data_IF_940136460886
#
_entry.id   IF_940136460886
#
_cell.length_a   1.000
_cell.length_b   1.000
_cell.length_c   1.000
_cell.angle_alpha   90.00
_cell.angle_beta   90.00
_cell.angle_gamma   90.00
#
_symmetry.space_group_name_H-M   'P 1'
#
loop_
_entity.id
_entity.type
_entity.pdbx_description
1 polymer ?
#
# COMPACT_ATOMS: atom_id res chain seq x y z
N UNK A 1 10.30 -11.76 -11.71
CA UNK A 1 11.19 -11.48 -11.78
C UNK A 1 10.83 -9.86 -11.87
N UNK A 2 11.72 -8.73 -11.71
CA UNK A 2 11.37 -7.51 -11.54
C UNK A 2 11.47 -7.32 -13.43
N UNK A 3 10.99 -6.00 -14.02
CA UNK A 3 10.84 -5.70 -15.47
C UNK A 3 12.32 -4.99 -15.42
N UNK A 4 12.53 -4.85 -16.95
CA UNK A 4 14.04 -3.64 -17.02
C UNK A 4 13.14 -2.62 -17.09
N UNK A 5 12.08 -1.85 -16.88
CA UNK A 5 11.92 -0.68 -16.31
C UNK A 5 12.08 -0.66 -14.87
N UNK A 6 11.55 -1.46 -14.29
CA UNK A 6 11.94 -1.85 -13.12
C UNK A 6 12.89 -1.82 -11.95
N UNK A 7 13.87 -2.17 -12.82
CA UNK A 7 15.26 -1.78 -12.32
C UNK A 7 16.11 -0.36 -13.00
N UNK A 8 15.82 0.18 -14.03
CA UNK A 8 16.00 1.29 -14.74
C UNK A 8 15.31 2.04 -13.67
N UNK A 9 14.43 2.08 -13.40
CA UNK A 9 14.17 2.99 -12.20
C UNK A 9 14.79 3.02 -10.99
N UNK A 10 15.08 1.57 -10.10
CA UNK A 10 16.10 1.80 -9.19
C UNK A 10 17.12 2.59 -9.03
N UNK A 11 17.69 2.49 -10.70
CA UNK A 11 19.05 2.64 -11.14
C UNK A 11 19.09 4.73 -10.94
N UNK A 12 17.72 5.52 -10.72
CA UNK A 12 17.73 6.93 -11.15
C UNK A 12 17.50 7.37 -9.29
N UNK A 13 18.04 8.46 -9.47
CA UNK A 13 18.08 9.12 -8.15
C UNK A 13 17.15 9.69 -8.00
N UNK A 14 16.69 10.42 -6.72
CA UNK A 14 15.55 10.50 -6.17
C UNK A 14 14.51 10.02 -6.22
N UNK A 15 13.24 10.78 -6.41
CA UNK A 15 11.49 10.28 -6.82
C UNK A 15 11.53 9.82 -8.06
N UNK A 16 10.92 8.49 -8.70
CA UNK A 16 10.79 8.06 -10.11
C UNK A 16 9.23 7.92 -10.09
N UNK A 17 8.18 8.64 -11.02
CA UNK A 17 7.05 7.92 -11.40
C UNK A 17 6.81 7.87 -12.55
N UNK A 18 6.40 6.20 -13.35
CA UNK A 18 6.33 6.44 -14.71
C UNK A 18 4.82 5.61 -14.48
N UNK A 19 3.82 6.10 -15.67
CA UNK A 19 2.91 5.48 -15.53
C UNK A 19 2.43 5.21 -17.36
N UNK A 20 2.08 4.19 -17.65
CA UNK A 20 1.95 3.87 -18.83
C UNK A 20 0.19 3.20 -18.92
N UNK A 21 -0.45 3.40 -19.76
CA UNK A 21 -1.80 2.97 -20.47
C UNK A 21 -1.49 1.74 -20.71
N UNK A 22 -2.68 0.50 -20.60
CA UNK A 22 -2.92 -0.53 -21.28
C UNK A 22 -4.20 -0.60 -21.60
N UNK A 23 -4.46 -2.02 -22.25
CA UNK A 23 -6.02 -1.60 -22.81
C UNK A 23 -7.15 -1.79 -21.96
N UNK A 24 -7.24 -2.53 -20.65
CA UNK A 24 -8.00 -2.30 -19.77
C UNK A 24 -7.30 -1.58 -18.10
N UNK A 25 -6.20 -1.47 -18.13
CA UNK A 25 -5.68 -0.50 -17.08
C UNK A 25 -4.55 0.19 -17.14
N UNK A 26 -4.07 0.68 -15.86
CA UNK A 26 -2.81 1.48 -15.92
C UNK A 26 -2.21 0.63 -15.28
N UNK A 27 -0.32 0.97 -15.65
CA UNK A 27 0.22 0.39 -14.63
C UNK A 27 1.37 1.86 -14.06
N UNK A 28 1.50 1.60 -12.54
CA UNK A 28 2.07 3.08 -12.42
C UNK A 28 3.48 2.20 -11.60
N UNK A 29 4.34 2.60 -11.90
CA UNK A 29 5.90 2.30 -11.07
C UNK A 29 6.16 3.63 -10.53
N UNK A 30 6.73 3.45 -9.22
CA UNK A 30 7.50 4.24 -8.70
C UNK A 30 8.50 3.90 -7.64
N UNK A 31 9.51 4.64 -7.83
CA UNK A 31 11.00 4.54 -7.21
C UNK A 31 11.47 5.76 -7.05
N UNK A 32 11.90 5.07 -5.17
CA UNK A 32 12.45 6.75 -4.45
C UNK A 32 13.70 5.92 -3.70
N UNK A 33 14.20 6.57 -2.31
CA UNK A 33 15.03 6.18 -1.34
C UNK A 33 13.45 5.12 -0.71
N UNK A 34 13.92 4.45 0.05
CA UNK A 34 12.95 3.56 0.96
C UNK A 34 12.89 4.69 1.97
N UNK A 35 11.72 4.40 3.15
CA UNK A 35 11.35 4.90 4.24
C UNK A 35 9.73 4.73 4.57
N UNK A 36 9.90 4.46 5.97
CA UNK A 36 8.60 4.41 6.55
C UNK A 36 7.29 4.34 5.80
N UNK A 37 6.72 4.62 5.46
CA UNK A 37 5.25 5.04 5.44
C UNK A 37 5.00 5.33 3.64
N UNK A 38 6.42 5.24 2.39
CA UNK A 38 6.16 5.60 1.31
C UNK A 38 5.18 4.47 0.67
N UNK A 39 5.36 3.36 1.20
CA UNK A 39 4.13 2.38 0.57
C UNK A 39 2.71 2.56 0.62
N UNK A 40 2.59 3.38 2.04
CA UNK A 40 1.12 4.17 2.55
C UNK A 40 0.85 5.14 1.96
N UNK A 41 1.44 6.23 2.02
CA UNK A 41 1.16 7.48 1.10
C UNK A 41 1.04 7.19 -0.41
N UNK A 42 1.69 6.40 -1.06
CA UNK A 42 1.65 6.03 -2.84
C UNK A 42 -0.12 5.17 -2.63
N UNK A 43 0.10 4.24 -2.00
CA UNK A 43 -1.67 3.71 -2.07
C UNK A 43 -2.55 4.72 -1.25
N UNK A 44 -2.57 5.95 -1.17
CA UNK A 44 -3.23 6.32 -0.18
C UNK A 44 -3.53 7.33 -1.64
N UNK A 45 -2.47 8.01 -1.82
CA UNK A 45 -2.76 8.90 -3.33
C UNK A 45 -3.52 8.47 -4.64
N UNK A 46 -2.69 6.91 -4.60
CA UNK A 46 -3.67 6.23 -6.04
C UNK A 46 -5.14 6.00 -5.47
N UNK A 47 -5.56 5.85 -3.97
CA UNK A 47 -7.09 6.12 -3.26
C UNK A 47 -7.81 7.57 -3.49
N UNK A 48 -6.82 8.73 -3.70
CA UNK A 48 -7.35 9.59 -3.74
C UNK A 48 -7.61 10.27 -4.99
N UNK A 49 -6.47 9.55 -6.02
CA UNK A 49 -7.55 9.74 -7.37
C UNK A 49 -7.71 8.90 -7.90
N UNK A 50 -8.89 8.12 -7.31
CA UNK A 50 -9.86 6.99 -7.49
C UNK A 50 -9.60 5.82 -8.18
N UNK A 51 -8.27 5.55 -8.06
CA UNK A 51 -7.58 4.16 -8.92
C UNK A 51 -7.83 3.30 -8.12
N UNK A 52 -8.70 2.25 -8.73
CA UNK A 52 -8.49 1.20 -7.71
C UNK A 52 -7.44 0.22 -7.80
N UNK A 53 -6.57 -0.22 -7.15
CA UNK A 53 -5.98 -1.07 -7.25
C UNK A 53 -6.10 -2.38 -7.18
N UNK A 54 -5.75 -2.70 -8.39
CA UNK A 54 -5.93 -4.49 -9.18
C UNK A 54 -5.03 -4.87 -8.13
N UNK A 55 -3.41 -4.67 -8.74
CA UNK A 55 -2.84 -5.54 -7.47
C UNK A 55 -1.51 -4.66 -7.78
N UNK A 56 0.14 -4.78 -6.50
CA UNK A 56 0.73 -4.07 -6.39
C UNK A 56 1.96 -5.02 -5.92
N UNK A 57 3.23 -5.02 -6.38
CA UNK A 57 3.83 -5.77 -6.21
C UNK A 57 5.17 -4.19 -5.43
N UNK A 58 5.99 -4.59 -4.39
CA UNK A 58 6.77 -3.91 -3.99
C UNK A 58 8.20 -4.86 -3.54
N UNK A 59 9.14 -4.06 -3.79
CA UNK A 59 10.61 -4.46 -3.26
C UNK A 59 11.62 -3.77 -2.78
N UNK A 60 11.90 -3.62 -1.68
CA UNK A 60 13.33 -2.87 -1.75
C UNK A 60 14.66 -3.78 -1.60
N UNK A 61 15.09 -2.87 -2.66
CA UNK A 61 16.92 -3.01 -2.77
C UNK A 61 17.35 -2.42 -2.22
N UNK A 62 18.74 -2.36 -1.37
CA UNK A 62 19.73 -1.36 -0.71
C UNK A 62 18.86 -0.82 0.03
N UNK A 63 19.06 0.71 -0.07
CA UNK A 63 18.21 1.53 0.27
C UNK A 63 17.06 2.70 -0.68
N UNK A 64 16.67 1.64 -1.48
CA UNK A 64 15.65 2.29 -2.48
C UNK A 64 14.26 0.94 -2.92
N UNK A 65 12.93 1.08 -2.33
CA UNK A 65 12.13 0.89 -2.97
C UNK A 65 11.64 0.99 -4.56
N UNK A 66 11.34 0.25 -5.44
CA UNK A 66 10.52 -0.36 -5.84
C UNK A 66 8.90 -0.86 -5.82
N UNK A 67 7.80 0.00 -6.45
CA UNK A 67 6.23 -0.11 -6.68
C UNK A 67 6.16 -0.52 -7.29
N UNK A 68 4.68 -1.12 -8.17
CA UNK A 68 4.51 -1.83 -9.16
C UNK A 68 3.24 -1.80 -9.28
N UNK A 69 2.21 -1.19 -9.37
CA UNK A 69 0.83 -0.99 -9.66
C UNK A 69 0.35 -1.32 -10.50
N UNK A 70 -0.59 -2.10 -10.72
CA UNK A 70 -1.76 -2.37 -11.33
C UNK A 70 -3.13 -1.50 -11.02
N UNK A 71 -3.75 -0.76 -11.74
CA UNK A 71 -4.77 0.28 -11.71
C UNK A 71 -5.76 0.49 -12.44
N UNK A 72 -7.20 0.79 -11.91
CA UNK A 72 -8.05 1.20 -13.06
C UNK A 72 -8.98 2.32 -12.64
N UNK A 73 -8.93 3.22 -13.16
CA UNK A 73 -9.88 4.38 -12.83
C UNK A 73 -11.35 4.31 -12.65
N UNK A 74 -11.51 4.29 -11.91
CA UNK A 74 -13.39 4.27 -11.58
C UNK A 74 -13.89 5.61 -12.54
N UNK A 75 -13.51 6.49 -12.60
CA UNK A 75 -14.19 7.29 -13.84
C UNK A 75 -13.09 8.40 -14.45
N UNK A 76 -13.14 8.75 -15.82
CA UNK A 76 -12.09 9.92 -15.82
C UNK A 76 -10.59 8.99 -16.30
N UNK A 77 -9.26 10.15 -17.11
CA UNK A 77 -8.93 9.51 -17.20
C UNK A 77 -7.86 9.74 -15.55
N UNK A 78 -7.08 9.02 -15.49
CA UNK A 78 -5.97 9.08 -14.39
C UNK A 78 -4.90 10.30 -14.15
N UNK A 79 -4.32 10.93 -13.46
CA UNK A 79 -3.34 11.94 -13.70
C UNK A 79 -1.84 11.34 -14.35
N UNK A 80 -1.94 12.41 -15.09
CA UNK A 80 -0.38 11.97 -15.92
C UNK A 80 1.23 11.89 -14.71
N UNK A 81 2.13 11.22 -15.15
CA UNK A 81 2.89 10.66 -14.38
C UNK A 81 3.97 11.99 -13.46
N UNK A 82 3.89 13.14 -14.27
CA UNK A 82 4.50 14.47 -13.35
C UNK A 82 3.24 14.75 -12.54
N UNK A 83 1.97 14.98 -12.71
CA UNK A 83 1.31 15.03 -11.66
C UNK A 83 1.15 14.35 -10.49
N UNK A 84 1.08 12.95 -10.23
CA UNK A 84 1.52 11.85 -9.30
C UNK A 84 2.62 12.51 -8.50
N UNK A 85 3.92 12.46 -9.34
CA UNK A 85 5.15 12.74 -8.84
C UNK A 85 4.68 14.03 -8.00
N UNK A 86 4.65 14.63 -8.39
CA UNK A 86 3.77 16.28 -7.49
C UNK A 86 3.40 15.77 -6.30
N UNK A 87 2.29 15.49 -6.50
CA UNK A 87 1.12 14.79 -5.58
C UNK A 87 2.11 14.14 -4.80
N UNK A 88 2.89 12.92 -4.99
CA UNK A 88 3.45 12.35 -3.87
C UNK A 88 4.67 13.18 -3.21
N UNK A 89 5.26 14.14 -4.11
CA UNK A 89 5.90 14.90 -3.61
C UNK A 89 5.57 15.76 -2.33
N UNK A 90 4.58 16.02 -2.36
CA UNK A 90 3.69 17.01 -1.69
C UNK A 90 2.86 16.22 -0.14
N UNK A 91 2.63 15.36 -0.39
CA UNK A 91 2.06 13.73 0.45
C UNK A 91 3.49 13.71 1.17
N UNK A 92 4.52 13.47 0.96
CA UNK A 92 5.73 13.19 1.53
C UNK A 92 6.40 13.82 2.62
N UNK A 93 6.60 15.37 2.09
CA UNK A 93 6.70 16.80 3.09
C UNK A 93 5.30 16.87 3.25
N UNK A 94 4.21 16.40 3.71
CA UNK A 94 3.48 16.87 4.57
C UNK A 94 2.46 17.75 4.33
N UNK A 95 2.68 18.69 3.21
CA UNK A 95 1.84 19.17 2.41
C UNK A 95 0.23 18.76 1.94
N UNK A 96 0.30 17.95 1.79
CA UNK A 96 -0.88 16.70 1.47
C UNK A 96 -1.37 15.38 2.58
N UNK A 97 -1.96 15.96 3.41
CA UNK A 97 -2.38 15.24 4.80
C UNK A 97 -3.41 14.20 4.12
N UNK A 98 -2.20 12.54 3.62
CA UNK A 98 -3.19 11.76 2.94
C UNK A 98 -4.35 11.12 3.72
N UNK A 99 -4.27 10.74 5.26
CA UNK A 99 -4.89 10.10 6.46
C UNK A 99 -6.39 11.12 6.23
N UNK A 100 -6.26 12.55 6.43
CA UNK A 100 -6.98 12.99 6.54
C UNK A 100 -8.25 13.26 5.50
N UNK A 101 -7.66 13.32 4.21
CA UNK A 101 -8.19 13.61 3.01
C UNK A 101 -9.04 12.07 2.70
N UNK A 102 -8.97 11.05 2.95
CA UNK A 102 -9.22 9.90 2.66
C UNK A 102 -10.63 9.49 4.19
N UNK A 103 -10.26 10.17 5.48
CA UNK A 103 -11.30 10.02 6.22
C UNK A 103 -12.14 11.14 5.95
N UNK A 104 -12.31 12.49 5.25
CA UNK A 104 -13.37 13.39 4.67
C UNK A 104 -14.25 12.84 3.84
N UNK A 105 -13.34 11.76 2.89
CA UNK A 105 -13.89 11.68 1.68
C UNK A 105 -14.83 10.53 2.14
N UNK A 106 -14.16 9.28 2.95
CA UNK A 106 -15.21 8.38 3.20
C UNK A 106 -16.24 8.63 4.31
N UNK A 107 -16.36 10.25 5.03
CA UNK A 107 -17.47 10.50 5.64
C UNK A 107 -18.45 10.98 4.96
N UNK A 108 -18.18 11.76 3.59
CA UNK A 108 -18.87 12.06 2.27
C UNK A 108 -19.50 10.97 1.98
N UNK A 109 -19.27 9.64 1.90
CA UNK A 109 -19.95 9.09 1.30
C UNK A 109 -20.72 7.47 2.67
N UNK A 110 -20.60 7.86 3.24
CA UNK A 110 -20.95 7.56 4.64
C UNK A 110 -22.80 7.13 4.56
N UNK A 111 -23.09 7.72 3.57
CA UNK A 111 -24.66 7.66 3.83
C UNK A 111 -25.23 6.52 3.00
N UNK A 112 -24.61 5.75 2.83
CA UNK A 112 -24.98 4.24 2.28
C UNK A 112 -24.94 3.52 2.87
N UNK A 113 -26.17 2.78 2.81
CA UNK A 113 -26.47 1.65 4.34
C UNK A 113 -25.54 0.77 4.25
N UNK A 114 -24.75 0.37 5.45
CA UNK A 114 -23.78 -0.67 6.00
C UNK A 114 -24.34 -1.73 5.07
N UNK A 115 -23.57 -2.40 4.22
CA UNK A 115 -23.86 -4.02 3.32
C UNK A 115 -23.07 -4.55 4.68
N UNK A 116 -23.48 -5.98 5.18
CA UNK A 116 -22.56 -6.55 6.01
C UNK A 116 -21.29 -7.46 5.47
N UNK A 117 -20.28 -7.05 6.21
CA UNK A 117 -19.00 -7.15 5.06
C UNK A 117 -18.57 -8.38 6.41
N UNK A 118 -18.07 -9.54 5.69
CA UNK A 118 -16.85 -10.67 6.64
C UNK A 118 -16.00 -9.95 7.21
N UNK A 119 -15.78 -9.99 8.70
CA UNK A 119 -14.64 -9.63 9.38
C UNK A 119 -13.44 -9.83 8.43
N UNK A 120 -12.57 -8.75 8.68
CA UNK A 120 -11.04 -9.15 7.71
C UNK A 120 -10.01 -9.64 8.89
N UNK A 121 -9.29 -10.80 7.86
CA UNK A 121 -8.62 -12.22 8.75
C UNK A 121 -6.94 -11.49 8.61
N UNK A 122 -6.09 -11.25 9.47
CA UNK A 122 -5.17 -10.71 9.75
C UNK A 122 -4.51 -12.23 10.24
N UNK A 123 -3.41 -12.60 9.57
CA UNK A 123 -2.42 -14.20 9.41
C UNK A 123 -0.99 -13.46 10.05
N UNK A 124 -0.24 -13.81 10.91
CA UNK A 124 1.00 -13.68 10.90
C UNK A 124 1.79 -15.17 10.84
N UNK A 125 2.87 -15.01 10.20
CA UNK A 125 3.87 -16.21 9.72
C UNK A 125 5.11 -15.73 10.29
N UNK A 126 5.61 -16.20 11.25
CA UNK A 126 7.48 -16.44 11.35
C UNK A 126 7.99 -16.84 10.94
N UNK A 127 7.80 -18.17 10.67
CA UNK A 127 8.55 -19.07 9.86
C UNK A 127 8.30 -19.15 8.14
N UNK A 128 8.06 -18.64 7.48
CA UNK A 128 7.01 -19.01 6.12
C UNK A 128 8.07 -18.35 5.19
N UNK A 129 9.02 -17.01 5.57
CA UNK A 129 10.40 -16.74 4.88
C UNK A 129 11.34 -16.69 5.50
N UNK A 130 12.62 -17.03 5.45
CA UNK A 130 14.30 -17.12 6.12
C UNK A 130 14.71 -15.60 6.34
N UNK A 131 13.99 -14.54 5.79
CA UNK A 131 14.55 -12.80 5.90
C UNK A 131 13.50 -12.43 6.41
N UNK A 132 12.49 -12.28 6.69
CA UNK A 132 11.54 -11.73 6.47
C UNK A 132 10.18 -12.55 7.60
N UNK A 133 9.09 -11.58 8.81
CA UNK A 133 8.22 -11.93 9.26
C UNK A 133 7.10 -11.74 7.69
N UNK A 134 6.26 -12.71 7.52
CA UNK A 134 5.32 -12.61 6.48
C UNK A 134 3.68 -12.24 7.41
N UNK A 135 2.94 -11.17 6.68
CA UNK A 135 1.62 -11.00 7.20
C UNK A 135 1.16 -11.07 6.43
N UNK A 136 -0.34 -12.09 6.41
CA UNK A 136 -1.30 -12.04 5.30
C UNK A 136 -2.66 -11.05 5.78
N UNK A 137 -3.04 -10.14 5.05
CA UNK A 137 -4.38 -10.06 5.22
C UNK A 137 -5.45 -10.55 4.10
N UNK A 138 -6.80 -10.36 4.61
CA UNK A 138 -7.94 -10.60 3.38
C UNK A 138 -8.94 -9.57 4.36
N UNK A 139 -9.35 -9.05 3.28
CA UNK A 139 -10.48 -8.33 3.68
C UNK A 139 -11.57 -7.70 2.62
N UNK A 140 -12.16 -7.67 2.56
CA UNK A 140 -13.09 -6.53 1.42
C UNK A 140 -12.45 -5.36 0.70
N UNK A 141 -12.50 -5.45 -0.10
CA UNK A 141 -11.79 -4.52 -1.27
C UNK A 141 -12.43 -3.74 -1.03
N UNK A 142 -11.96 -2.16 -0.59
CA UNK A 142 -12.48 -1.25 -0.43
C UNK A 142 -11.76 -0.13 -0.53
N UNK A 143 -11.92 0.92 -0.61
CA UNK A 143 -11.14 2.32 -0.78
C UNK A 143 -10.39 2.72 0.37
N UNK A 144 -9.22 2.57 -0.28
CA UNK A 144 -8.09 3.22 1.07
C UNK A 144 -7.84 2.08 1.99
N UNK A 145 -8.23 0.62 1.83
CA UNK A 145 -7.86 -0.30 2.54
C UNK A 145 -6.10 -0.26 2.70
N UNK A 146 -5.20 -1.02 2.05
CA UNK A 146 -3.97 -1.11 1.23
C UNK A 146 -3.37 0.12 2.07
N UNK A 147 -3.54 2.01 1.69
CA UNK A 147 -3.54 2.55 3.05
C UNK A 147 -3.58 2.61 4.25
N UNK A 148 -4.49 2.19 4.88
CA UNK A 148 -4.74 1.58 6.34
C UNK A 148 -3.97 0.70 6.40
N UNK A 149 -3.66 -0.40 6.06
CA UNK A 149 -3.03 -1.53 6.27
C UNK A 149 -1.95 -0.63 6.45
N UNK A 150 -0.83 -0.62 5.55
CA UNK A 150 0.36 -0.19 5.26
C UNK A 150 0.55 0.62 5.89
N UNK A 151 -0.15 1.82 6.77
CA UNK A 151 0.03 2.74 7.79
C UNK A 151 -0.12 2.14 8.97
N UNK A 152 -1.28 1.33 9.58
CA UNK A 152 -1.01 0.56 10.77
C UNK A 152 0.14 -0.09 10.82
N UNK A 153 0.97 -0.91 9.72
CA UNK A 153 2.07 -1.70 10.02
C UNK A 153 3.44 -0.67 10.35
N UNK A 154 3.48 0.57 9.59
CA UNK A 154 4.19 1.45 9.65
C UNK A 154 4.44 1.86 11.17
N UNK A 155 2.68 2.34 12.03
CA UNK A 155 2.40 2.92 12.86
C UNK A 155 3.02 1.90 14.08
N UNK A 156 2.71 0.55 13.97
CA UNK A 156 3.34 -0.72 15.00
C UNK A 156 4.99 -0.85 15.11
N UNK A 157 5.64 0.45 13.97
CA UNK A 157 7.25 0.44 14.06
C UNK A 157 7.55 -1.30 12.58
N UNK A 158 7.08 -1.36 12.62
CA UNK A 158 7.88 -2.58 11.32
C UNK A 158 7.85 -2.17 10.10
N UNK A 159 8.89 -2.21 9.73
CA UNK A 159 9.39 -1.77 7.76
C UNK A 159 8.63 -2.73 7.00
N UNK A 160 8.34 -2.45 5.58
CA UNK A 160 7.76 -3.23 4.81
C UNK A 160 9.03 -3.45 3.75
N UNK A 161 9.74 -5.16 3.69
CA UNK A 161 10.83 -4.98 2.66
C UNK A 161 10.13 -5.25 1.62
N UNK A 162 9.31 -5.97 1.23
CA UNK A 162 8.34 -6.12 0.24
C UNK A 162 6.92 -6.31 0.51
N UNK A 163 6.14 -6.34 -0.50
CA UNK A 163 4.39 -6.89 -0.85
C UNK A 163 4.19 -7.32 -1.91
N UNK A 164 2.89 -8.32 -2.01
CA UNK A 164 2.32 -8.78 -2.88
C UNK A 164 0.65 -8.81 -2.63
N UNK A 165 0.28 -7.41 -3.69
CA UNK A 165 -1.48 -7.16 -3.70
C UNK A 165 -1.95 -7.71 -4.40
N UNK A 166 -3.09 -8.13 -4.44
CA UNK A 166 -4.10 -8.80 -5.15
C UNK A 166 -5.47 -8.43 -4.58
N UNK A 167 -6.51 -8.20 -5.56
CA UNK A 167 -8.02 -7.90 -5.92
C UNK A 167 -8.42 -9.00 -6.17
N UNK A 168 -9.44 -9.41 -5.78
CA UNK A 168 -10.04 -10.99 -6.28
C UNK A 168 -11.78 -10.87 -5.76
N UNK A 169 -11.69 -10.55 -6.78
CA UNK A 169 -13.48 -10.25 -6.80
C UNK A 169 -14.25 -8.81 -5.91
N UNK A 170 -14.31 -8.84 -4.90
CA UNK A 170 -14.43 -7.96 -3.63
C UNK A 170 -13.96 -8.14 -2.29
N UNK A 171 -12.78 -8.62 -2.41
CA UNK A 171 -12.10 -9.75 -1.90
C UNK A 171 -9.88 -8.70 -2.12
N UNK A 172 -9.45 -8.47 -0.80
CA UNK A 172 -8.28 -8.01 -1.03
C UNK A 172 -7.89 -9.32 -0.39
N UNK A 173 -6.29 -9.41 -0.87
CA UNK A 173 -5.40 -10.48 -0.44
C UNK A 173 -4.35 -9.75 -0.31
N UNK A 174 -3.71 -9.88 0.28
CA UNK A 174 -2.75 -8.92 0.53
C UNK A 174 -1.54 -10.00 1.43
N UNK A 175 -0.28 -9.62 0.72
CA UNK A 175 1.20 -10.57 1.89
C UNK A 175 1.85 -9.02 1.94
N UNK A 176 2.93 -9.20 2.82
CA UNK A 176 3.60 -8.27 3.22
C UNK A 176 4.62 -9.03 4.16
N UNK A 177 5.82 -8.68 3.38
CA UNK A 177 7.27 -8.89 4.35
C UNK A 177 7.62 -7.70 5.22
N UNK A 178 7.82 -8.30 6.26
CA UNK A 178 7.84 -7.57 7.63
C UNK A 178 9.60 -7.49 8.38
N UNK A 179 9.82 -6.45 8.00
CA UNK A 179 11.48 -6.19 9.15
C UNK A 179 11.27 -5.41 10.44
N UNK A 180 12.14 -5.49 11.23
CA UNK A 180 12.39 -4.78 12.12
C UNK A 180 13.38 -3.76 11.84
N UNK A 181 13.90 -2.36 12.58
CA UNK A 181 14.42 -1.24 12.24
C UNK A 181 15.94 -1.66 11.78
N UNK A 182 16.93 -3.08 12.12
CA UNK A 182 17.66 -3.73 11.75
C UNK A 182 17.54 -4.49 10.27
N UNK A 183 16.21 -4.70 9.73
CA UNK A 183 16.23 -5.66 8.40
C UNK A 183 15.90 -6.96 8.71
N UNK A 184 15.84 -7.10 10.11
CA UNK A 184 15.73 -8.62 10.64
C UNK A 184 14.40 -8.98 10.67
N UNK A 185 14.24 -10.49 10.54
CA UNK A 185 12.32 -10.62 11.00
C UNK A 185 12.04 -10.21 12.66
N UNK A 186 10.27 -9.61 12.55
CA UNK A 186 10.13 -9.20 13.79
C UNK A 186 10.32 -10.35 14.60
N UNK A 187 10.59 -9.85 15.90
CA UNK A 187 9.90 -10.73 17.05
C UNK A 187 8.65 -11.02 17.24
N UNK A 188 8.53 -12.22 18.49
CA UNK A 188 7.09 -12.85 18.36
C UNK A 188 5.99 -11.45 18.83
N UNK A 189 6.68 -10.74 19.71
CA UNK A 189 5.97 -9.76 20.58
C UNK A 189 5.57 -8.70 19.67
N UNK A 190 6.38 -7.74 18.66
CA UNK A 190 6.86 -7.24 17.93
C UNK A 190 5.51 -7.77 16.78
N UNK A 191 5.42 -8.62 16.39
CA UNK A 191 4.78 -9.25 14.92
C UNK A 191 2.79 -9.36 15.93
N UNK A 192 2.77 -9.98 16.79
CA UNK A 192 1.78 -9.67 17.49
C UNK A 192 1.12 -8.21 17.82
N UNK A 193 1.90 -7.10 18.10
CA UNK A 193 1.64 -5.80 18.44
C UNK A 193 1.27 -5.38 16.77
N UNK A 194 1.97 -5.64 15.84
CA UNK A 194 1.52 -5.67 13.90
C UNK A 194 0.29 -5.99 13.76
N UNK A 195 0.00 -7.22 13.95
CA UNK A 195 -1.43 -8.28 13.84
C UNK A 195 -2.59 -7.41 14.69
N UNK A 196 -2.36 -7.01 16.04
CA UNK A 196 -3.27 -6.43 16.96
C UNK A 196 -3.52 -4.82 15.94
N UNK A 197 -2.46 -4.01 15.69
CA UNK A 197 -2.71 -3.08 15.45
C UNK A 197 -3.51 -2.65 13.49
N UNK A 198 -3.12 -3.91 13.31
CA UNK A 198 -3.14 -3.84 11.75
C UNK A 198 -5.36 -4.04 11.65
N UNK A 199 -5.59 -5.13 12.87
CA UNK A 199 -6.60 -5.57 13.03
C UNK A 199 -7.24 -4.51 13.40
N UNK A 200 -6.96 -4.28 14.47
CA UNK A 200 -8.00 -2.97 15.13
C UNK A 200 -8.29 -1.45 14.00
N UNK A 201 -7.07 -1.26 13.65
CA UNK A 201 -7.11 -0.79 12.24
C UNK A 201 -8.32 -0.87 11.29
N UNK A 202 -8.44 -2.21 10.56
CA UNK A 202 -9.60 -2.53 9.87
C UNK A 202 -10.87 -2.88 10.61
N UNK A 203 -10.92 -2.95 11.60
CA UNK A 203 -12.64 -3.19 12.79
C UNK A 203 -13.18 -1.72 12.70
N UNK A 204 -12.08 -0.63 12.60
CA UNK A 204 -12.74 0.85 12.75
C UNK A 204 -13.37 1.27 11.92
N UNK A 205 -13.72 0.93 10.93
CA UNK A 205 -14.17 1.11 9.83
C UNK A 205 -15.64 -0.02 9.84
N UNK A 206 -16.06 -0.67 10.67
CA UNK A 206 -17.38 -1.09 10.70
C UNK A 206 -18.13 -0.35 11.33
N UNK A 207 -19.40 0.46 10.28
CA UNK A 207 -20.39 1.00 10.92
C UNK A 207 -21.15 0.76 12.05
#
# INVERSE_FOLDING_TARGET
MLTEGQLSALEQEGIVVHMEAHEDHYSVTVAAPDRVGLLATVAGLLSLHRLHVRAARVVTIGERAAQVWTVQPMFGEPPGSGQFLQDLRRALDGDIDVPARLRERDHAYARTPAVSRPAPRVDVLTDAADRSTVLEVRAHDESGLLHRIASAVSAAGAGIAGAKVATLGSEAVDVFFLVDADGLPLSEDHATAVQVTVTKALEQQVP
#
